data_IF_249077104554
#
_entry.id   IF_249077104554
#
_cell.length_a   1.000
_cell.length_b   1.000
_cell.length_c   1.000
_cell.angle_alpha   90.00
_cell.angle_beta   90.00
_cell.angle_gamma   90.00
#
_symmetry.space_group_name_H-M   'P 1'
#
loop_
_entity.id
_entity.type
_entity.pdbx_description
1 polymer ?
#
# COMPACT_ATOMS: atom_id res chain seq x y z
N UNK A 1 -99.71 13.94 -3.75
CA UNK A 1 -99.59 12.74 -4.69
C UNK A 1 -99.21 12.13 -3.07
N UNK A 2 -99.95 11.50 -2.84
CA UNK A 2 -99.36 10.23 -1.67
C UNK A 2 -98.04 9.32 -2.44
N UNK A 3 -96.75 9.31 -1.65
CA UNK A 3 -95.64 8.75 -1.94
C UNK A 3 -95.56 7.45 -1.46
N UNK A 4 -95.70 6.10 -1.94
CA UNK A 4 -95.36 4.90 -2.20
C UNK A 4 -94.23 4.68 -1.06
N UNK A 5 -94.86 3.53 0.57
CA UNK A 5 -93.66 3.34 1.33
C UNK A 5 -92.51 2.70 0.78
N UNK A 6 -91.88 2.94 0.44
CA UNK A 6 -90.59 1.96 0.03
C UNK A 6 -89.52 2.84 0.19
N UNK A 7 -88.77 2.07 1.40
CA UNK A 7 -87.19 2.51 2.37
C UNK A 7 -86.43 2.31 1.23
N UNK A 8 -85.80 3.28 -0.25
CA UNK A 8 -84.62 2.63 -1.32
C UNK A 8 -83.32 3.04 -0.22
N UNK A 9 -82.50 2.53 -0.87
CA UNK A 9 -81.04 2.88 -0.30
C UNK A 9 -80.49 3.89 -1.57
N UNK A 10 -80.82 5.18 -0.88
CA UNK A 10 -80.28 6.43 -1.97
C UNK A 10 -79.34 7.13 -1.37
N UNK A 11 -78.19 7.80 -1.90
CA UNK A 11 -77.11 9.09 -1.83
C UNK A 11 -78.05 10.15 -0.57
N UNK A 12 -77.42 10.41 0.21
CA UNK A 12 -77.89 11.74 1.06
C UNK A 12 -78.29 12.67 0.12
N UNK A 13 -79.32 13.47 0.30
CA UNK A 13 -79.62 15.10 -0.34
C UNK A 13 -78.54 15.98 -0.51
N UNK A 14 -77.59 15.76 -0.29
CA UNK A 14 -76.33 16.49 -0.30
C UNK A 14 -75.49 16.05 -1.36
N UNK A 15 -75.81 15.09 -1.94
CA UNK A 15 -74.25 13.87 -2.24
C UNK A 15 -73.28 13.35 -1.71
N UNK A 16 -72.65 12.41 -1.93
CA UNK A 16 -71.08 12.21 -1.10
C UNK A 16 -70.21 13.21 -1.22
N UNK A 17 -68.86 13.12 -0.32
CA UNK A 17 -67.94 14.25 -0.33
C UNK A 17 -67.39 13.91 -1.89
N UNK A 18 -66.00 15.09 -2.23
CA UNK A 18 -65.50 14.87 -3.00
C UNK A 18 -64.47 13.92 -2.87
N UNK A 19 -64.34 13.13 -3.79
CA UNK A 19 -62.89 12.08 -3.94
C UNK A 19 -61.73 12.66 -5.09
N UNK A 20 -60.45 12.64 -4.46
CA UNK A 20 -59.50 12.84 -5.38
C UNK A 20 -59.32 12.28 -6.73
N UNK A 21 -60.04 11.56 -7.26
CA UNK A 21 -59.13 10.66 -8.78
C UNK A 21 -57.88 11.14 -8.91
N UNK A 22 -57.40 12.12 -8.81
CA UNK A 22 -56.13 12.86 -9.90
C UNK A 22 -55.12 12.14 -8.70
N UNK A 23 -53.52 11.91 -9.78
CA UNK A 23 -52.66 11.85 -9.18
C UNK A 23 -52.08 12.84 -8.29
N UNK A 24 -51.98 12.91 -7.34
CA UNK A 24 -50.59 13.85 -6.54
C UNK A 24 -49.56 13.82 -6.10
N UNK A 25 -48.57 13.76 -7.29
CA UNK A 25 -47.12 13.78 -6.66
C UNK A 25 -46.25 15.21 -6.32
N UNK A 26 -45.82 15.02 -5.33
CA UNK A 26 -45.46 16.69 -5.02
C UNK A 26 -44.02 16.46 -5.62
N UNK A 27 -43.57 17.94 -5.84
CA UNK A 27 -42.23 18.04 -6.60
C UNK A 27 -41.43 18.46 -5.17
N UNK A 28 -40.67 16.83 -4.63
CA UNK A 28 -39.78 16.59 -3.56
C UNK A 28 -38.60 17.01 -4.15
N UNK A 29 -37.44 17.37 -3.26
CA UNK A 29 -36.07 17.56 -3.77
C UNK A 29 -35.44 18.88 -4.18
N UNK A 30 -34.28 18.73 -4.11
CA UNK A 30 -33.77 20.47 -4.53
C UNK A 30 -33.61 20.10 -6.32
N UNK A 31 -33.65 21.42 -7.07
CA UNK A 31 -33.40 21.41 -8.11
C UNK A 31 -32.08 21.30 -8.63
N UNK A 32 -32.14 20.47 -9.76
CA UNK A 32 -30.78 20.21 -10.53
C UNK A 32 -29.40 20.75 -10.18
N UNK A 33 -29.46 22.19 -10.45
CA UNK A 33 -28.12 22.97 -10.44
C UNK A 33 -27.59 23.17 -8.92
N UNK A 34 -29.41 23.10 -7.91
CA UNK A 34 -28.61 23.07 -6.89
C UNK A 34 -27.91 21.80 -6.18
N UNK A 35 -28.25 20.95 -6.58
CA UNK A 35 -27.25 19.49 -6.59
C UNK A 35 -25.89 19.45 -7.28
N UNK A 36 -25.57 20.12 -8.00
CA UNK A 36 -24.32 20.32 -9.30
C UNK A 36 -23.64 21.37 -8.08
N UNK A 37 -24.43 22.24 -7.32
CA UNK A 37 -23.75 23.28 -6.52
C UNK A 37 -23.63 22.95 -5.35
N UNK A 38 -23.48 22.03 -4.87
CA UNK A 38 -23.63 21.23 -3.47
C UNK A 38 -22.32 20.44 -4.10
N UNK A 39 -22.14 19.32 -4.97
CA UNK A 39 -21.54 18.57 -5.17
C UNK A 39 -20.51 18.94 -6.02
N UNK A 40 -20.41 20.37 -6.59
CA UNK A 40 -18.51 21.06 -6.28
C UNK A 40 -18.44 21.86 -5.58
N UNK A 41 -19.35 21.91 -4.63
CA UNK A 41 -18.55 22.87 -2.73
C UNK A 41 -18.03 21.59 -2.36
N UNK A 42 -18.34 20.48 -2.58
CA UNK A 42 -17.65 19.57 -1.76
C UNK A 42 -16.65 18.69 -2.33
N UNK A 43 -16.57 19.00 -3.40
CA UNK A 43 -15.32 18.52 -4.13
C UNK A 43 -14.22 19.34 -3.94
N UNK A 44 -14.45 20.77 -4.21
CA UNK A 44 -13.30 22.03 -3.78
C UNK A 44 -13.14 21.79 -2.71
N UNK A 45 -13.62 21.55 -1.44
CA UNK A 45 -13.23 21.26 0.11
C UNK A 45 -12.42 20.23 -0.04
N UNK A 46 -12.70 18.70 -0.54
CA UNK A 46 -12.17 18.03 -0.29
C UNK A 46 -10.62 18.28 -1.41
N UNK A 47 -10.55 18.81 -2.16
CA UNK A 47 -9.26 18.65 -3.14
C UNK A 47 -8.55 19.49 -1.94
N UNK A 48 -8.79 20.70 -1.55
CA UNK A 48 -8.34 21.82 -0.97
C UNK A 48 -7.25 20.87 0.45
N UNK A 49 -8.38 20.26 0.93
CA UNK A 49 -7.82 19.79 2.22
C UNK A 49 -6.87 18.51 1.61
N UNK A 50 -7.23 18.04 0.49
CA UNK A 50 -5.84 17.01 0.66
C UNK A 50 -5.08 17.21 -0.26
N UNK A 51 -5.08 18.55 -0.70
CA UNK A 51 -3.56 19.68 -1.01
C UNK A 51 -2.68 19.60 -0.06
N UNK A 52 -3.32 20.05 1.20
CA UNK A 52 -2.86 20.49 2.71
C UNK A 52 -2.21 18.91 2.95
N UNK A 53 -2.94 17.82 2.76
CA UNK A 53 -2.36 16.60 3.38
C UNK A 53 -1.25 16.25 2.53
N UNK A 54 -1.73 16.01 1.71
CA UNK A 54 -0.58 15.89 0.08
C UNK A 54 0.48 16.44 0.93
N UNK A 55 0.73 17.46 1.03
CA UNK A 55 2.32 18.54 0.87
C UNK A 55 2.70 18.41 2.93
N UNK A 56 2.15 17.84 4.00
CA UNK A 56 2.10 17.57 5.35
C UNK A 56 2.84 16.22 4.95
N UNK A 57 2.10 15.40 4.31
CA UNK A 57 2.72 13.56 3.88
C UNK A 57 4.26 13.98 3.18
N UNK A 58 3.97 14.73 2.32
CA UNK A 58 5.29 15.41 1.74
C UNK A 58 6.85 15.12 2.73
N UNK A 59 6.15 16.51 3.41
CA UNK A 59 7.15 16.66 4.90
C UNK A 59 7.79 15.40 5.63
N UNK A 60 6.69 14.83 5.48
CA UNK A 60 6.75 13.29 7.01
C UNK A 60 7.86 12.43 6.30
N UNK A 61 7.82 12.32 4.97
CA UNK A 61 8.12 11.20 3.79
C UNK A 61 9.91 12.07 4.02
N UNK A 62 9.70 13.31 3.79
CA UNK A 62 11.43 14.02 3.80
C UNK A 62 11.41 13.39 5.04
N UNK A 63 10.94 14.27 6.26
CA UNK A 63 11.79 13.91 7.62
C UNK A 63 12.42 12.37 7.73
N UNK A 64 11.28 11.30 6.86
CA UNK A 64 11.75 9.62 7.52
C UNK A 64 13.01 9.76 6.26
N UNK A 65 13.31 10.51 5.53
CA UNK A 65 14.46 10.03 4.55
C UNK A 65 15.60 11.24 4.88
N UNK A 66 15.70 12.09 5.52
CA UNK A 66 16.40 12.94 6.14
C UNK A 66 17.09 11.63 7.41
N UNK A 67 16.42 11.54 8.12
CA UNK A 67 16.50 10.45 9.22
C UNK A 67 17.47 9.14 8.53
N UNK A 68 17.20 9.20 7.86
CA UNK A 68 17.84 7.55 7.28
C UNK A 68 19.06 8.08 6.68
N UNK A 69 19.20 8.63 6.06
CA UNK A 69 20.30 9.37 5.29
C UNK A 69 21.34 9.93 6.50
N UNK A 70 21.00 10.06 7.67
CA UNK A 70 21.84 9.92 8.88
C UNK A 70 22.46 9.19 9.78
N UNK A 71 21.25 8.21 9.59
CA UNK A 71 22.07 6.80 10.45
C UNK A 71 22.16 5.88 9.05
N UNK A 72 22.52 6.11 7.80
CA UNK A 72 23.32 5.51 6.58
C UNK A 72 25.07 5.09 6.75
N UNK A 73 25.52 6.21 7.21
CA UNK A 73 27.15 6.02 7.47
C UNK A 73 26.88 4.83 8.21
N UNK A 74 26.51 4.73 9.55
CA UNK A 74 26.63 4.06 10.43
C UNK A 74 26.56 2.19 10.16
N UNK A 75 25.14 2.26 9.32
CA UNK A 75 24.29 1.39 8.65
C UNK A 75 25.92 0.67 7.91
N UNK A 76 26.06 1.38 6.74
CA UNK A 76 27.30 0.91 5.65
C UNK A 76 28.67 0.45 6.42
N UNK A 77 29.20 1.44 7.28
CA UNK A 77 30.31 0.88 7.87
C UNK A 77 30.17 -0.49 8.88
N UNK A 78 29.30 -0.57 9.16
CA UNK A 78 28.75 -2.21 10.03
C UNK A 78 28.85 -3.11 8.89
N UNK A 79 27.89 -2.78 7.78
CA UNK A 79 27.77 -3.88 6.74
C UNK A 79 29.22 -4.21 6.07
N UNK A 80 30.16 -2.99 5.91
CA UNK A 80 31.38 -3.23 5.10
C UNK A 80 32.40 -4.33 6.13
N UNK A 81 32.11 -4.08 7.64
CA UNK A 81 32.85 -4.68 8.41
C UNK A 81 32.22 -6.14 8.57
N UNK A 82 31.08 -6.31 8.42
CA UNK A 82 30.03 -7.64 8.15
C UNK A 82 30.76 -8.57 6.86
N UNK A 83 30.78 -7.66 5.95
CA UNK A 83 31.34 -8.49 4.73
C UNK A 83 32.70 -8.55 4.95
N UNK A 84 33.65 -7.80 5.11
CA UNK A 84 34.63 -8.16 5.08
C UNK A 84 35.64 -9.60 5.84
N UNK A 85 34.48 -9.67 6.91
CA UNK A 85 34.89 -10.63 8.03
C UNK A 85 34.74 -11.83 7.79
N UNK A 86 33.39 -11.88 6.71
CA UNK A 86 32.90 -13.24 6.16
C UNK A 86 33.88 -13.37 5.06
N UNK A 87 34.13 -12.72 4.34
CA UNK A 87 35.11 -12.94 3.38
C UNK A 87 36.93 -13.57 3.49
N UNK A 88 36.77 -12.95 5.28
CA UNK A 88 38.51 -13.23 5.99
C UNK A 88 37.98 -14.61 6.64
N UNK A 89 37.17 -15.07 6.85
CA UNK A 89 36.52 -16.64 7.25
C UNK A 89 36.44 -17.35 6.48
N UNK A 90 35.78 -16.91 5.44
CA UNK A 90 35.64 -17.94 4.02
C UNK A 90 37.23 -18.36 3.36
N UNK A 91 38.36 -17.14 3.10
CA UNK A 91 39.14 -17.52 2.52
C UNK A 91 40.65 -18.20 3.30
N UNK A 92 40.15 -17.70 5.03
CA UNK A 92 40.79 -18.84 6.42
C UNK A 92 40.64 -20.18 5.68
N UNK A 93 39.00 -20.60 5.78
CA UNK A 93 38.77 -21.93 5.92
C UNK A 93 39.37 -22.75 4.07
N UNK A 94 38.88 -21.78 2.70
CA UNK A 94 39.78 -22.25 2.02
C UNK A 94 41.05 -22.32 1.76
N UNK A 95 41.85 -21.16 2.38
CA UNK A 95 43.37 -22.54 2.72
C UNK A 95 43.70 -23.42 3.26
N UNK A 96 42.43 -23.74 3.94
CA UNK A 96 42.73 -25.04 5.14
C UNK A 96 42.15 -26.16 3.97
N UNK A 97 41.24 -26.27 3.35
CA UNK A 97 40.12 -26.82 2.46
C UNK A 97 41.27 -27.41 1.43
N UNK A 98 41.72 -26.24 0.87
CA UNK A 98 41.87 -26.37 -1.18
C UNK A 98 43.58 -27.18 -0.59
N UNK A 99 44.30 -27.09 0.38
CA UNK A 99 45.73 -26.79 0.59
C UNK A 99 46.19 -28.23 -0.16
N UNK A 100 45.61 -29.17 -0.15
CA UNK A 100 45.97 -30.45 -1.41
C UNK A 100 45.65 -30.53 -2.77
N UNK A 101 44.96 -29.63 -3.01
CA UNK A 101 44.19 -29.44 -4.31
C UNK A 101 45.76 -29.02 -5.42
N UNK A 102 45.56 -29.71 -6.13
CA UNK A 102 47.53 -29.41 -7.42
C UNK A 102 46.18 -27.96 -8.46
N UNK A 103 47.22 -27.20 -8.46
CA UNK A 103 46.70 -25.50 -9.43
C UNK A 103 45.40 -24.99 -8.78
N UNK A 104 45.37 -25.15 -7.24
CA UNK A 104 44.49 -24.28 -7.06
C UNK A 104 45.00 -23.22 -5.95
N UNK A 105 44.86 -21.76 -6.51
CA UNK A 105 44.85 -20.61 -5.70
C UNK A 105 44.18 -20.41 -5.28
N UNK A 106 44.50 -19.86 -3.33
CA UNK A 106 43.59 -19.76 -2.73
C UNK A 106 43.28 -17.96 -3.33
N UNK A 107 41.72 -17.58 -2.86
CA UNK A 107 41.66 -15.91 -2.81
C UNK A 107 41.66 -15.32 -4.10
N UNK A 108 42.03 -16.61 -5.41
CA UNK A 108 42.18 -15.75 -6.81
C UNK A 108 40.84 -14.88 -7.40
N UNK A 109 40.76 -14.07 -7.77
CA UNK A 109 39.67 -13.31 -8.33
C UNK A 109 39.56 -13.75 -9.84
N UNK A 110 37.90 -14.32 -9.73
CA UNK A 110 37.58 -14.81 -11.20
C UNK A 110 37.57 -13.59 -12.24
N UNK A 111 37.53 -12.04 -11.84
CA UNK A 111 37.45 -11.38 -12.55
C UNK A 111 38.91 -11.03 -12.60
N UNK A 112 38.95 -10.42 -14.47
CA UNK A 112 40.27 -9.96 -14.58
C UNK A 112 40.50 -8.56 -14.55
N UNK A 113 39.94 -8.06 -13.67
CA UNK A 113 40.29 -6.40 -13.34
C UNK A 113 40.63 -6.63 -11.70
N UNK A 114 41.39 -5.68 -11.31
CA UNK A 114 42.37 -5.40 -9.54
C UNK A 114 40.86 -4.51 -9.17
N UNK A 115 39.61 -4.12 -9.58
CA UNK A 115 38.74 -3.51 -9.02
C UNK A 115 37.77 -4.25 -8.08
N UNK A 116 37.43 -3.80 -6.64
CA UNK A 116 36.55 -4.06 -5.82
C UNK A 116 35.19 -5.19 -6.69
N UNK A 117 34.88 -6.21 -6.36
CA UNK A 117 33.27 -6.41 -6.98
C UNK A 117 32.85 -6.69 -5.61
N UNK A 118 31.64 -6.38 -5.92
CA UNK A 118 30.33 -6.75 -4.60
C UNK A 118 30.38 -8.45 -4.39
N UNK A 119 30.37 -9.14 -3.35
CA UNK A 119 30.47 -10.64 -3.29
C UNK A 119 28.97 -11.11 -3.57
N UNK A 120 28.72 -11.93 -4.34
CA UNK A 120 27.22 -12.91 -3.87
C UNK A 120 26.95 -13.24 -2.92
N UNK A 121 25.81 -13.45 -2.35
CA UNK A 121 25.18 -14.24 -1.50
C UNK A 121 25.88 -14.99 -1.33
N UNK A 122 25.19 -15.87 -2.45
CA UNK A 122 26.43 -17.12 -2.35
C UNK A 122 28.36 -17.54 -1.80
N UNK A 123 28.66 -16.51 -2.15
CA UNK A 123 30.28 -16.32 -2.07
C UNK A 123 30.16 -16.33 -0.52
N UNK A 124 29.54 -15.46 0.17
CA UNK A 124 29.16 -14.96 1.60
C UNK A 124 29.26 -16.14 2.37
N UNK A 125 28.01 -17.19 1.65
CA UNK A 125 26.77 -18.17 2.49
C UNK A 125 27.12 -19.41 2.52
N UNK A 126 28.05 -19.81 1.38
CA UNK A 126 28.76 -20.94 1.27
C UNK A 126 29.12 -22.19 2.12
N UNK A 127 30.08 -21.51 3.45
CA UNK A 127 30.28 -22.50 4.17
C UNK A 127 29.75 -22.21 5.63
N UNK A 128 28.11 -21.92 5.60
CA UNK A 128 27.53 -21.71 6.45
C UNK A 128 26.23 -22.84 6.27
N UNK A 129 25.49 -22.97 7.06
CA UNK A 129 24.01 -23.34 7.67
C UNK A 129 23.50 -23.40 5.84
N UNK A 130 22.75 -24.34 5.26
CA UNK A 130 21.75 -24.04 4.34
C UNK A 130 20.45 -23.09 4.63
N UNK A 131 20.58 -23.13 6.34
CA UNK A 131 19.16 -22.46 6.70
C UNK A 131 19.41 -20.83 6.79
N UNK A 132 20.81 -20.48 7.09
CA UNK A 132 21.18 -18.97 6.62
C UNK A 132 21.13 -18.59 5.38
N UNK A 133 21.51 -19.29 4.89
CA UNK A 133 21.99 -19.24 3.15
C UNK A 133 20.17 -18.71 2.78
N UNK A 134 19.07 -19.83 3.14
CA UNK A 134 18.21 -19.02 2.47
C UNK A 134 16.88 -18.08 3.27
N UNK A 135 17.81 -17.79 4.40
CA UNK A 135 17.12 -16.88 5.35
C UNK A 135 17.64 -15.43 4.77
N UNK A 136 18.88 -15.09 4.09
CA UNK A 136 19.31 -14.25 3.17
C UNK A 136 18.64 -14.09 2.10
N UNK A 137 18.47 -15.13 1.34
CA UNK A 137 17.90 -14.87 0.24
C UNK A 137 16.18 -14.28 -0.10
N UNK A 138 15.89 -15.54 0.74
CA UNK A 138 13.99 -15.50 0.79
C UNK A 138 13.37 -14.58 1.94
N UNK A 139 14.39 -14.78 3.48
CA UNK A 139 13.84 -14.15 4.17
C UNK A 139 12.82 -12.74 4.38
N UNK A 140 12.95 -11.54 3.32
CA UNK A 140 12.23 -10.51 2.88
C UNK A 140 11.20 -10.64 2.49
N UNK A 141 11.65 -11.70 1.20
CA UNK A 141 10.19 -11.72 0.41
C UNK A 141 9.43 -13.18 1.00
N UNK A 142 9.44 -13.99 2.50
CA UNK A 142 8.46 -14.77 3.28
C UNK A 142 7.79 -13.89 3.99
N UNK A 143 8.16 -12.72 4.58
CA UNK A 143 8.25 -11.35 5.55
C UNK A 143 6.92 -10.99 5.13
N UNK A 144 6.66 -10.41 3.71
CA UNK A 144 5.80 -9.59 3.26
C UNK A 144 4.82 -10.74 2.66
#
# INVERSE_FOLDING_TARGET
>A
MSGSKVKQDMPPTGGYAPFDYKRNLPKRGLSGYSMFGIGIGVMLVGYWRMFNWNRERRRFEMEELETRIALMPLMQAELDRSTLRMLRENLEEEAILMKDVPDWKVGESVFHTDRWVTPLTEELFNLRPREELLHQKYGFAWYV
#
